data_IF_262190942045
#
_entry.id   IF_262190942045
#
_cell.length_a   1.000
_cell.length_b   1.000
_cell.length_c   1.000
_cell.angle_alpha   90.00
_cell.angle_beta   90.00
_cell.angle_gamma   90.00
#
_symmetry.space_group_name_H-M   'P 1'
#
loop_
_entity.id
_entity.type
_entity.pdbx_description
1 polymer ?
#
# COMPACT_ATOMS: atom_id res chain seq x y z
N UNK A 1 38.71 10.49 -31.08
CA UNK A 1 36.95 9.87 -31.54
C UNK A 1 36.03 10.34 -30.67
N UNK A 2 34.85 10.29 -30.82
CA UNK A 2 33.55 10.80 -30.66
C UNK A 2 33.56 9.53 -29.43
N UNK A 3 33.23 9.43 -28.19
CA UNK A 3 32.77 8.67 -26.77
C UNK A 3 31.47 8.16 -27.44
N UNK A 4 31.13 6.95 -27.02
CA UNK A 4 30.03 6.21 -27.80
C UNK A 4 28.78 7.22 -26.17
N UNK A 5 27.69 7.94 -27.04
CA UNK A 5 26.46 8.42 -26.14
C UNK A 5 27.27 9.82 -26.85
N UNK A 6 27.53 10.45 -26.94
CA UNK A 6 27.93 11.73 -26.94
C UNK A 6 27.36 12.98 -28.11
N UNK A 7 26.28 11.97 -28.96
CA UNK A 7 25.56 12.57 -29.97
C UNK A 7 26.00 13.28 -31.09
N UNK A 8 27.68 13.53 -31.09
CA UNK A 8 28.51 14.08 -32.34
C UNK A 8 28.81 13.07 -33.56
N UNK A 9 28.59 13.43 -34.70
CA UNK A 9 29.17 12.51 -35.77
C UNK A 9 30.02 13.38 -36.83
N UNK A 10 30.61 12.82 -37.53
CA UNK A 10 31.43 13.68 -38.60
C UNK A 10 30.17 12.94 -39.85
N UNK A 11 29.99 14.41 -40.64
CA UNK A 11 29.02 14.19 -41.95
C UNK A 11 29.88 13.87 -43.46
N UNK A 12 29.30 13.16 -44.50
CA UNK A 12 29.91 13.36 -45.60
C UNK A 12 30.02 14.73 -46.13
N UNK A 13 29.91 15.27 -45.69
CA UNK A 13 30.69 16.73 -46.02
C UNK A 13 31.50 17.09 -45.52
N UNK A 14 31.98 16.12 -45.04
CA UNK A 14 33.70 16.94 -43.74
C UNK A 14 33.12 17.49 -42.37
N UNK A 15 32.41 18.31 -42.22
CA UNK A 15 31.59 18.77 -40.98
C UNK A 15 31.42 17.97 -39.58
N UNK A 16 31.54 18.43 -38.69
CA UNK A 16 30.73 17.55 -37.14
C UNK A 16 29.23 18.32 -37.16
N UNK A 17 28.50 17.22 -36.69
CA UNK A 17 27.07 17.46 -36.31
C UNK A 17 27.13 17.02 -35.03
N UNK A 18 26.91 17.84 -33.86
CA UNK A 18 26.01 17.41 -32.61
C UNK A 18 24.85 18.35 -32.59
N UNK A 19 24.07 16.88 -31.77
CA UNK A 19 22.45 16.89 -31.49
C UNK A 19 22.32 16.89 -30.15
N UNK A 20 21.40 17.79 -29.73
CA UNK A 20 20.84 17.85 -28.65
C UNK A 20 19.70 18.14 -28.49
N UNK A 21 19.11 18.00 -26.91
CA UNK A 21 17.87 18.12 -26.68
C UNK A 21 17.23 19.33 -26.61
N UNK A 22 16.84 20.39 -27.33
CA UNK A 22 16.26 21.82 -27.15
C UNK A 22 14.95 21.64 -26.51
N UNK A 23 14.40 20.79 -26.18
CA UNK A 23 12.99 20.45 -25.61
C UNK A 23 12.24 19.06 -25.65
N UNK A 24 10.86 19.20 -24.98
CA UNK A 24 9.55 17.88 -25.39
C UNK A 24 8.86 18.21 -25.30
N UNK A 25 8.19 17.96 -26.28
CA UNK A 25 6.62 18.25 -26.80
C UNK A 25 5.67 17.70 -25.80
N UNK A 26 4.42 18.37 -26.08
CA UNK A 26 3.42 17.96 -24.87
C UNK A 26 2.97 16.35 -24.58
N UNK A 27 3.19 16.13 -25.69
CA UNK A 27 3.11 14.38 -25.40
C UNK A 27 4.15 13.59 -25.37
N UNK A 28 5.48 14.55 -24.78
CA UNK A 28 6.35 13.74 -24.43
C UNK A 28 7.90 13.80 -24.72
N UNK A 29 7.73 13.14 -26.53
CA UNK A 29 8.71 13.09 -27.35
C UNK A 29 9.61 14.27 -27.38
N UNK A 30 11.01 13.59 -27.57
CA UNK A 30 12.19 14.53 -27.58
C UNK A 30 12.27 15.63 -28.76
N UNK A 31 12.03 17.12 -28.30
CA UNK A 31 12.69 18.00 -29.56
C UNK A 31 14.02 18.02 -29.81
N UNK A 32 14.75 17.80 -31.09
CA UNK A 32 16.12 18.04 -30.80
C UNK A 32 17.06 19.46 -31.52
N UNK A 33 17.56 19.49 -31.68
CA UNK A 33 18.15 20.77 -31.88
C UNK A 33 19.51 20.17 -32.50
N UNK A 34 20.64 21.05 -33.42
CA UNK A 34 21.87 20.40 -34.34
C UNK A 34 22.42 21.51 -34.32
N UNK A 35 23.62 21.32 -33.98
CA UNK A 35 24.87 22.40 -34.39
C UNK A 35 25.73 21.91 -34.83
N UNK A 36 26.57 22.63 -35.52
CA UNK A 36 27.49 22.41 -37.00
C UNK A 36 29.16 22.93 -36.92
N UNK A 37 30.04 22.51 -37.04
CA UNK A 37 31.27 22.83 -36.35
C UNK A 37 32.38 21.93 -37.38
N UNK A 38 33.40 22.66 -38.16
CA UNK A 38 34.55 21.97 -38.70
C UNK A 38 35.06 21.22 -37.79
N UNK A 39 35.38 21.30 -36.39
CA UNK A 39 36.06 20.13 -36.22
C UNK A 39 35.50 19.38 -34.67
N UNK A 40 35.68 18.15 -34.59
CA UNK A 40 34.99 18.06 -32.93
C UNK A 40 34.64 18.85 -31.98
N UNK A 41 36.18 18.94 -31.49
CA UNK A 41 36.46 20.15 -30.29
C UNK A 41 35.86 21.15 -30.65
N UNK A 42 35.41 21.87 -31.56
CA UNK A 42 34.27 23.02 -31.72
C UNK A 42 32.93 22.53 -32.07
N UNK A 43 32.98 21.63 -32.64
CA UNK A 43 30.98 21.22 -32.78
C UNK A 43 31.18 21.03 -31.37
N UNK A 44 31.43 20.57 -30.04
CA UNK A 44 31.25 19.83 -28.80
C UNK A 44 31.66 21.29 -28.36
N UNK A 45 32.45 22.03 -28.40
CA UNK A 45 32.14 23.48 -27.61
C UNK A 45 30.65 24.23 -27.79
N UNK A 46 30.27 23.90 -29.10
CA UNK A 46 29.12 24.59 -29.54
C UNK A 46 27.95 23.88 -28.75
N UNK A 47 28.05 22.60 -28.96
CA UNK A 47 27.03 21.96 -28.23
C UNK A 47 26.65 22.29 -27.04
N UNK A 48 27.35 22.09 -26.45
CA UNK A 48 27.55 22.86 -24.76
C UNK A 48 27.17 24.15 -24.50
N UNK A 49 27.76 24.85 -25.36
CA UNK A 49 27.17 26.30 -24.58
C UNK A 49 25.71 26.55 -25.20
N UNK A 50 25.18 25.84 -26.39
CA UNK A 50 23.71 26.08 -26.59
C UNK A 50 22.99 24.77 -25.71
N UNK A 51 23.84 23.77 -24.90
CA UNK A 51 23.04 23.41 -23.72
C UNK A 51 22.75 24.18 -22.85
N UNK A 52 23.88 24.64 -22.06
CA UNK A 52 23.98 26.07 -21.08
C UNK A 52 23.37 27.38 -21.36
N UNK A 53 22.82 27.46 -22.74
CA UNK A 53 22.13 29.08 -23.51
C UNK A 53 20.73 28.11 -23.53
N UNK A 54 19.93 27.35 -23.08
CA UNK A 54 19.02 26.87 -22.86
C UNK A 54 18.38 27.56 -22.03
N UNK A 55 17.15 28.39 -22.38
CA UNK A 55 16.37 28.92 -20.87
C UNK A 55 16.26 27.70 -20.27
N UNK A 56 16.61 27.97 -18.88
CA UNK A 56 15.83 26.56 -17.93
C UNK A 56 14.39 27.04 -18.15
N UNK A 57 13.79 25.73 -18.76
CA UNK A 57 12.39 25.48 -18.22
C UNK A 57 12.03 26.07 -17.76
N UNK A 58 10.90 27.41 -18.55
CA UNK A 58 9.96 28.41 -17.22
C UNK A 58 9.54 27.41 -16.50
N UNK A 59 10.56 28.12 -15.13
CA UNK A 59 9.94 27.85 -13.90
C UNK A 59 8.05 27.80 -13.97
N UNK A 60 7.35 26.47 -14.85
CA UNK A 60 5.96 26.27 -14.67
C UNK A 60 5.71 27.01 -13.23
N UNK A 61 4.38 28.26 -13.65
CA UNK A 61 4.41 29.26 -12.93
C UNK A 61 4.24 28.13 -11.38
N UNK A 62 5.04 28.24 -9.96
CA UNK A 62 4.92 27.13 -9.50
C UNK A 62 3.78 26.82 -8.89
N UNK A 63 3.18 26.06 -9.31
CA UNK A 63 1.88 26.13 -8.34
C UNK A 63 1.79 26.00 -7.49
N UNK A 64 0.66 27.37 -6.72
CA UNK A 64 0.66 27.66 -5.43
C UNK A 64 -0.25 26.65 -4.41
N UNK A 65 -0.35 25.58 -5.33
CA UNK A 65 -1.69 24.67 -4.85
C UNK A 65 -0.35 24.42 -3.57
N UNK A 66 -1.35 24.13 -2.69
CA UNK A 66 -0.95 23.78 -0.99
C UNK A 66 -0.91 22.14 -1.22
N UNK A 67 -0.08 21.75 0.02
CA UNK A 67 -0.28 20.06 0.21
C UNK A 67 -1.78 19.68 0.29
N UNK A 68 -1.85 20.70 0.80
CA UNK A 68 -3.93 19.91 1.64
C UNK A 68 -4.93 19.69 0.32
N UNK A 69 -4.40 20.89 -0.67
CA UNK A 69 -5.15 21.01 -2.38
C UNK A 69 -4.79 19.66 -2.79
N UNK A 70 -3.47 18.98 -2.75
CA UNK A 70 -2.55 17.94 -3.37
C UNK A 70 -3.57 16.32 -3.14
N UNK A 71 -3.60 16.66 -1.42
CA UNK A 71 -4.05 15.70 -0.66
C UNK A 71 -5.69 15.38 -1.60
N UNK A 72 -6.12 16.20 -0.33
CA UNK A 72 -7.63 16.38 -1.47
C UNK A 72 -7.80 15.57 -3.02
N UNK A 73 -7.09 16.23 -4.03
CA UNK A 73 -6.90 15.73 -5.22
C UNK A 73 -7.06 14.36 -5.22
N UNK A 74 -5.44 14.17 -5.03
CA UNK A 74 -5.20 12.58 -4.45
C UNK A 74 -6.12 11.36 -4.38
N UNK A 75 -6.69 11.89 -2.96
CA UNK A 75 -7.81 11.48 -2.36
C UNK A 75 -9.14 10.91 -3.06
N UNK A 76 -9.79 11.96 -3.59
CA UNK A 76 -10.60 12.14 -4.35
C UNK A 76 -10.61 11.30 -5.57
N UNK A 77 -9.69 11.59 -6.73
CA UNK A 77 -9.05 10.49 -7.18
C UNK A 77 -9.31 8.83 -7.06
N UNK A 78 -8.63 8.96 -5.93
CA UNK A 78 -8.45 7.61 -5.57
C UNK A 78 -9.71 6.86 -4.90
N UNK A 79 -10.11 7.87 -4.56
CA UNK A 79 -11.68 6.65 -4.11
C UNK A 79 -12.38 5.76 -4.62
N UNK A 80 -12.49 6.45 -5.81
CA UNK A 80 -12.98 5.04 -7.04
C UNK A 80 -12.27 4.30 -7.49
N UNK A 81 -11.13 3.93 -7.08
CA UNK A 81 -10.22 3.05 -7.56
C UNK A 81 -9.89 2.06 -6.50
N UNK A 82 -9.40 2.69 -4.88
CA UNK A 82 -9.14 2.02 -3.75
C UNK A 82 -10.01 1.26 -3.07
N UNK A 83 -10.33 0.36 -2.78
CA UNK A 83 -11.54 -0.57 -1.55
C UNK A 83 -11.40 0.07 0.07
N UNK A 84 -12.53 0.82 0.03
CA UNK A 84 -12.93 1.34 1.40
C UNK A 84 -11.98 1.31 2.23
N UNK A 85 -11.74 0.44 3.29
CA UNK A 85 -10.33 -0.63 4.28
C UNK A 85 -9.26 0.74 3.54
N UNK A 86 -8.41 0.52 2.49
CA UNK A 86 -7.25 1.05 1.78
C UNK A 86 -7.48 2.87 1.96
N UNK A 87 -8.83 3.67 1.15
CA UNK A 87 -9.10 4.97 1.68
C UNK A 87 -9.34 5.21 2.73
N UNK A 88 -9.69 4.83 4.04
CA UNK A 88 -9.69 4.83 5.15
C UNK A 88 -8.66 5.41 5.62
N UNK A 89 -7.67 4.19 5.55
CA UNK A 89 -6.49 4.42 6.21
C UNK A 89 -5.37 5.63 5.34
N UNK A 90 -5.44 5.91 4.11
CA UNK A 90 -5.11 6.99 3.92
C UNK A 90 -5.43 8.17 4.11
N UNK A 91 -7.05 8.70 4.00
CA UNK A 91 -7.73 9.38 4.43
C UNK A 91 -7.12 10.00 5.99
N UNK A 92 -7.21 8.57 7.18
CA UNK A 92 -6.73 8.68 8.28
C UNK A 92 -5.63 9.29 8.44
N UNK A 93 -4.45 8.58 7.94
CA UNK A 93 -3.08 9.18 7.67
C UNK A 93 -2.98 10.75 7.41
N UNK A 94 -3.14 10.95 6.19
CA UNK A 94 -3.66 12.23 5.34
C UNK A 94 -3.84 13.43 6.50
N UNK A 95 -4.58 13.10 7.19
CA UNK A 95 -6.20 14.31 8.29
C UNK A 95 -4.98 14.59 9.37
N UNK A 96 -4.92 13.26 10.14
CA UNK A 96 -4.10 13.07 11.61
C UNK A 96 -2.57 13.54 11.70
N UNK A 97 -1.89 13.36 10.68
CA UNK A 97 -0.28 13.34 10.36
C UNK A 97 0.12 14.32 9.60
N UNK A 98 -0.39 14.35 8.02
CA UNK A 98 0.21 15.13 7.04
C UNK A 98 -0.45 16.41 7.24
N UNK A 99 -1.23 16.43 6.56
CA UNK A 99 -2.14 17.68 7.03
C UNK A 99 -2.06 18.54 8.19
N UNK A 100 -2.24 18.53 9.47
CA UNK A 100 -1.33 19.15 10.14
C UNK A 100 -0.08 19.48 10.41
N UNK A 101 0.97 19.24 9.50
CA UNK A 101 2.21 19.55 9.87
C UNK A 101 2.26 20.00 8.61
N UNK A 102 2.35 19.85 7.67
CA UNK A 102 2.66 20.12 5.89
C UNK A 102 1.60 20.96 5.63
N UNK A 103 0.57 20.95 5.82
CA UNK A 103 -0.86 20.80 4.86
C UNK A 103 -0.89 22.58 4.14
N UNK A 104 -0.46 23.59 4.39
CA UNK A 104 -0.38 24.77 4.18
C UNK A 104 1.31 25.30 3.37
N UNK A 105 2.01 24.38 3.52
CA UNK A 105 3.05 24.38 2.61
C UNK A 105 2.63 24.16 0.75
N UNK A 106 2.96 24.85 0.00
CA UNK A 106 3.23 24.41 -0.76
C UNK A 106 3.92 23.77 -1.88
N UNK A 107 3.24 22.60 -2.51
CA UNK A 107 4.25 21.43 -3.24
C UNK A 107 5.44 21.44 -3.43
N UNK A 108 5.94 22.59 -4.38
CA UNK A 108 7.01 23.17 -4.93
C UNK A 108 7.95 23.47 -4.39
N UNK A 109 8.10 23.97 -3.01
CA UNK A 109 8.63 24.42 -2.05
C UNK A 109 9.01 23.29 -1.01
N UNK A 110 8.06 22.17 -0.94
CA UNK A 110 8.49 21.17 0.28
C UNK A 110 9.80 20.50 -0.04
N UNK A 111 10.82 20.76 0.21
CA UNK A 111 11.99 19.94 0.60
C UNK A 111 11.95 18.73 0.69
N UNK A 112 13.00 17.83 0.61
CA UNK A 112 13.65 16.51 0.70
C UNK A 112 13.68 16.29 2.66
N UNK A 113 14.44 17.76 2.98
CA UNK A 113 14.84 17.41 4.25
C UNK A 113 13.66 17.44 5.19
N UNK A 114 12.68 18.56 4.56
CA UNK A 114 11.30 19.06 5.29
C UNK A 114 11.05 17.80 5.67
N UNK A 115 10.32 17.00 4.53
CA UNK A 115 10.00 15.76 5.18
C UNK A 115 10.30 14.32 5.46
N UNK A 116 12.02 14.57 5.31
CA UNK A 116 12.41 13.85 6.59
C UNK A 116 12.58 14.48 7.93
N UNK A 117 12.77 15.41 8.12
CA UNK A 117 12.50 16.06 9.42
C UNK A 117 11.06 16.11 10.36
N UNK A 118 9.94 15.93 9.11
CA UNK A 118 8.94 15.47 9.62
C UNK A 118 8.72 14.28 10.04
N UNK A 119 9.56 13.55 9.35
CA UNK A 119 8.93 11.49 9.75
C UNK A 119 10.06 11.04 11.06
N UNK A 120 11.31 12.42 11.30
CA UNK A 120 11.97 11.92 12.79
C UNK A 120 11.21 12.23 13.36
N UNK A 121 10.62 13.66 13.56
CA UNK A 121 9.41 14.02 14.25
C UNK A 121 8.11 12.97 15.17
N UNK A 122 7.41 12.68 13.90
CA UNK A 122 6.90 11.66 13.94
C UNK A 122 7.30 10.32 14.73
N UNK A 123 8.60 9.94 14.54
CA UNK A 123 9.30 8.92 15.64
C UNK A 123 9.40 8.79 17.02
N UNK A 124 9.89 10.36 17.17
CA UNK A 124 10.50 11.04 18.51
C UNK A 124 9.01 11.15 19.31
N UNK A 125 7.43 11.49 18.66
CA UNK A 125 6.51 11.48 19.02
C UNK A 125 5.89 9.99 19.91
N UNK A 126 6.79 9.00 19.28
CA UNK A 126 6.75 7.64 19.88
C UNK A 126 5.59 6.85 18.48
N UNK A 127 5.67 7.34 17.54
CA UNK A 127 5.51 6.21 16.34
C UNK A 127 6.50 5.39 15.87
N UNK A 128 5.79 3.89 15.64
CA UNK A 128 6.93 3.10 15.05
C UNK A 128 7.54 3.45 14.02
N UNK A 129 9.05 2.91 13.52
CA UNK A 129 9.50 3.23 11.98
C UNK A 129 8.78 2.72 11.14
N UNK A 130 7.47 1.92 10.82
CA UNK A 130 7.11 1.46 10.41
C UNK A 130 6.00 2.45 9.87
N UNK A 131 5.45 2.68 11.34
CA UNK A 131 4.23 3.91 10.82
C UNK A 131 4.71 5.10 10.11
N UNK A 132 5.86 5.72 10.20
CA UNK A 132 6.50 6.84 10.21
C UNK A 132 6.82 6.58 8.49
N UNK A 133 7.39 5.34 8.08
CA UNK A 133 7.77 5.20 7.05
C UNK A 133 6.47 5.14 5.94
N UNK A 134 4.79 4.38 6.77
CA UNK A 134 3.93 4.50 5.27
C UNK A 134 3.52 5.79 5.67
N UNK A 135 3.73 6.41 6.24
CA UNK A 135 2.92 7.97 6.14
C UNK A 135 3.64 8.72 5.15
N UNK A 136 5.49 8.60 5.34
CA UNK A 136 6.59 9.04 4.21
C UNK A 136 5.87 8.47 2.57
N UNK A 137 5.79 6.93 2.62
CA UNK A 137 5.14 6.66 1.03
C UNK A 137 4.11 7.02 0.46
N UNK A 138 3.23 7.39 1.60
CA UNK A 138 2.05 8.09 1.59
C UNK A 138 1.71 9.33 0.76
N UNK A 139 2.77 10.35 1.31
CA UNK A 139 2.83 11.68 1.22
C UNK A 139 3.97 11.61 -0.30
N UNK A 140 4.55 10.90 -0.51
CA UNK A 140 5.68 10.95 -1.77
C UNK A 140 4.38 10.52 -2.84
N UNK A 141 3.69 9.77 -2.33
CA UNK A 141 2.43 9.15 -3.35
C UNK A 141 1.71 10.21 -3.90
N UNK A 142 1.44 11.18 -3.00
CA UNK A 142 0.60 12.31 -2.92
C UNK A 142 0.98 13.24 -3.70
N UNK A 143 2.43 13.31 -3.56
CA UNK A 143 3.44 14.59 -4.13
C UNK A 143 3.44 14.38 -5.54
N UNK A 144 3.87 13.16 -5.76
CA UNK A 144 4.28 12.47 -7.32
C UNK A 144 3.33 12.53 -8.26
N UNK A 145 1.70 12.10 -7.64
CA UNK A 145 0.52 11.75 -8.40
C UNK A 145 -0.21 13.80 -8.56
N UNK A 146 0.31 14.57 -7.40
CA UNK A 146 -0.20 16.31 -8.13
C UNK A 146 1.20 17.10 -8.94
N UNK A 147 2.33 16.29 -8.48
CA UNK A 147 3.14 16.71 -9.67
C UNK A 147 3.32 16.43 -11.27
N UNK A 148 2.49 15.14 -11.38
CA UNK A 148 2.36 14.35 -12.73
C UNK A 148 0.95 15.62 -13.37
N UNK A 149 -0.17 15.45 -12.46
CA UNK A 149 -1.24 16.28 -12.80
C UNK A 149 -1.07 17.63 -12.81
N UNK A 150 -0.47 18.68 -12.13
CA UNK A 150 -0.21 19.71 -12.82
C UNK A 150 1.25 20.42 -13.44
N UNK A 151 1.94 19.00 -14.08
CA UNK A 151 3.33 19.49 -14.40
C UNK A 151 4.54 20.35 -13.65
N UNK A 152 4.47 20.49 -12.60
CA UNK A 152 5.30 20.84 -11.68
C UNK A 152 6.65 20.35 -10.99
N UNK A 153 7.12 20.79 -10.49
CA UNK A 153 8.74 20.27 -10.14
C UNK A 153 7.92 20.01 -8.53
N UNK A 154 8.27 19.13 -7.65
CA UNK A 154 7.84 18.63 -6.11
C UNK A 154 9.64 17.99 -5.55
N UNK A 155 10.39 18.80 -5.05
CA UNK A 155 11.39 18.05 -4.82
C UNK A 155 11.68 17.23 -3.78
N UNK A 156 10.39 17.53 -2.58
CA UNK A 156 10.25 16.61 -1.48
C UNK A 156 9.79 15.36 -2.02
N UNK A 157 9.78 14.83 -3.35
CA UNK A 157 9.30 13.18 -3.41
C UNK A 157 10.67 12.57 -3.57
N UNK A 158 11.76 13.51 -3.73
CA UNK A 158 13.26 12.52 -3.17
C UNK A 158 13.51 12.41 -1.62
N UNK A 159 12.64 12.50 -0.52
CA UNK A 159 12.57 12.77 0.59
C UNK A 159 13.03 11.36 1.31
N UNK A 160 14.20 10.77 1.89
CA UNK A 160 14.59 9.83 2.32
C UNK A 160 13.72 9.05 3.74
N UNK A 161 13.20 8.06 3.26
CA UNK A 161 12.29 7.10 4.54
C UNK A 161 13.16 6.36 5.35
N UNK A 162 12.17 6.25 6.73
CA UNK A 162 12.86 5.85 7.67
C UNK A 162 13.37 4.11 7.20
N UNK A 163 14.22 3.62 7.96
CA UNK A 163 14.41 2.52 8.05
C UNK A 163 13.90 1.87 9.04
N UNK A 164 13.34 0.38 8.85
CA UNK A 164 12.55 -0.01 10.22
C UNK A 164 13.08 -1.32 9.65
N UNK A 165 13.85 -2.04 11.08
CA UNK A 165 13.77 -3.49 11.55
C UNK A 165 12.28 -3.87 11.39
N UNK A 166 11.75 -5.14 10.84
CA UNK A 166 11.00 -6.21 11.04
C UNK A 166 11.18 -7.11 12.15
N UNK A 167 10.41 -6.58 13.61
CA UNK A 167 10.10 -7.53 14.76
C UNK A 167 10.34 -9.08 14.06
N UNK A 168 11.28 -9.57 14.46
CA UNK A 168 10.94 -11.29 14.04
C UNK A 168 9.30 -11.71 14.92
N UNK A 169 8.67 -12.43 14.20
CA UNK A 169 7.46 -12.87 14.78
C UNK A 169 8.23 -14.17 15.10
N UNK A 170 7.43 -14.43 16.24
CA UNK A 170 6.95 -15.68 17.81
C UNK A 170 5.67 -16.38 16.80
N UNK A 171 6.14 -17.76 16.87
CA UNK A 171 5.72 -18.71 16.39
C UNK A 171 5.13 -19.63 17.29
N UNK A 172 4.06 -19.95 17.76
CA UNK A 172 4.30 -21.61 18.53
C UNK A 172 4.62 -22.13 18.19
N UNK A 173 5.22 -23.08 19.00
CA UNK A 173 5.85 -24.73 18.85
C UNK A 173 4.91 -25.64 19.30
N UNK A 174 5.32 -27.04 18.65
CA UNK A 174 4.79 -27.71 18.59
C UNK A 174 3.89 -28.39 19.96
N UNK A 175 4.84 -28.18 20.94
CA UNK A 175 4.43 -28.79 22.15
C UNK A 175 3.70 -27.43 22.78
N UNK A 176 3.16 -26.31 22.53
CA UNK A 176 2.38 -25.32 22.60
C UNK A 176 1.18 -25.03 22.47
N UNK A 177 1.18 -25.05 20.85
CA UNK A 177 -0.14 -26.02 19.98
C UNK A 177 -1.07 -27.27 20.82
N UNK A 178 -0.15 -28.13 21.43
CA UNK A 178 -0.32 -29.37 21.86
C UNK A 178 -0.98 -29.06 23.49
N UNK A 179 -0.25 -28.16 23.95
CA UNK A 179 -1.16 -27.51 25.37
C UNK A 179 -2.33 -27.03 25.22
N UNK A 180 -2.27 -25.88 24.21
CA UNK A 180 -3.66 -25.31 23.69
C UNK A 180 -4.69 -26.10 23.35
N UNK A 181 -4.63 -27.28 22.47
CA UNK A 181 -5.28 -27.84 22.11
C UNK A 181 -6.19 -28.97 22.95
N UNK A 182 -4.91 -29.67 23.97
CA UNK A 182 -5.72 -30.24 24.98
C UNK A 182 -6.73 -29.06 25.86
N UNK A 183 -6.28 -27.78 25.99
CA UNK A 183 -7.42 -27.17 27.09
C UNK A 183 -8.43 -26.87 26.08
N UNK A 184 -8.93 -26.60 24.74
CA UNK A 184 -9.94 -26.13 24.30
C UNK A 184 -10.56 -27.95 24.47
N UNK A 185 -9.71 -29.21 24.33
CA UNK A 185 -10.77 -30.51 24.13
C UNK A 185 -11.01 -30.36 25.48
N UNK A 186 -10.48 -30.49 26.87
CA UNK A 186 -10.65 -30.80 28.48
C UNK A 186 -12.47 -29.45 28.66
N UNK A 187 -12.20 -28.25 28.05
CA UNK A 187 -13.13 -27.10 28.22
C UNK A 187 -13.94 -26.86 26.73
N UNK A 188 -14.64 -27.62 25.50
CA UNK A 188 -15.03 -26.87 24.26
C UNK A 188 -15.99 -25.82 24.55
N UNK A 189 -15.33 -24.61 23.58
CA UNK A 189 -16.00 -23.14 23.94
C UNK A 189 -15.85 -23.08 22.09
N UNK A 190 -17.11 -22.38 21.25
CA UNK A 190 -16.83 -22.05 20.52
C UNK A 190 -15.72 -20.91 19.50
N UNK A 191 -15.37 -20.19 20.46
CA UNK A 191 -14.01 -19.95 20.53
C UNK A 191 -12.79 -20.64 20.46
N UNK A 192 -12.79 -21.51 21.21
CA UNK A 192 -11.59 -22.59 21.33
C UNK A 192 -11.79 -23.27 20.04
N UNK A 193 -12.66 -23.81 19.91
CA UNK A 193 -12.83 -24.67 18.26
C UNK A 193 -12.42 -24.19 17.34
N UNK A 194 -12.84 -22.56 17.69
CA UNK A 194 -12.62 -21.82 16.06
C UNK A 194 -10.85 -21.88 15.93
N UNK A 195 -10.28 -21.24 17.52
CA UNK A 195 -8.43 -21.33 17.13
C UNK A 195 -7.96 -22.14 16.66
N UNK A 196 -8.54 -23.19 17.35
CA UNK A 196 -7.80 -24.98 16.42
C UNK A 196 -8.44 -25.03 14.79
N UNK A 197 -9.15 -24.60 14.27
CA UNK A 197 -9.74 -24.57 13.33
C UNK A 197 -8.90 -23.68 12.70
N UNK A 198 -8.85 -22.72 12.65
CA UNK A 198 -7.42 -21.39 12.44
C UNK A 198 -6.41 -22.00 12.34
N UNK A 199 -5.79 -22.69 13.15
CA UNK A 199 -4.27 -23.14 13.53
C UNK A 199 -4.23 -24.57 12.27
N UNK A 200 -5.11 -25.42 11.93
CA UNK A 200 -5.48 -26.36 11.41
C UNK A 200 -5.15 -25.88 9.76
N UNK A 201 -6.15 -24.92 10.08
CA UNK A 201 -6.67 -24.43 8.42
C UNK A 201 -6.04 -23.63 7.58
N UNK A 202 -5.03 -22.69 8.53
CA UNK A 202 -4.34 -21.26 8.32
C UNK A 202 -5.46 -20.07 8.28
N UNK A 203 -6.23 -20.04 8.74
CA UNK A 203 -7.37 -19.09 8.57
C UNK A 203 -6.93 -18.04 9.18
N UNK A 204 -7.15 -16.62 8.46
CA UNK A 204 -6.98 -15.35 9.19
C UNK A 204 -8.05 -15.07 10.38
N UNK A 205 -7.62 -14.45 11.09
CA UNK A 205 -8.90 -13.89 11.82
C UNK A 205 -10.20 -13.45 11.83
N UNK A 206 -9.85 -12.80 10.34
CA UNK A 206 -11.55 -11.89 9.51
C UNK A 206 -12.24 -13.10 8.82
N UNK A 207 -11.20 -13.85 7.89
CA UNK A 207 -11.47 -15.05 7.34
C UNK A 207 -12.76 -16.17 9.02
N UNK A 208 -12.06 -16.26 9.61
CA UNK A 208 -12.78 -17.10 11.06
C UNK A 208 -13.66 -16.59 11.52
N UNK A 209 -13.77 -15.36 11.74
CA UNK A 209 -14.93 -14.64 12.35
C UNK A 209 -16.27 -14.40 11.37
N UNK A 210 -15.98 -14.57 9.81
CA UNK A 210 -16.50 -14.11 8.85
C UNK A 210 -17.24 -15.72 8.20
N UNK A 211 -16.98 -17.06 8.88
CA UNK A 211 -17.27 -18.33 8.65
C UNK A 211 -18.56 -18.38 9.08
N UNK A 212 -19.32 -18.91 8.07
CA UNK A 212 -21.21 -19.24 8.46
C UNK A 212 -20.89 -21.38 8.24
N UNK A 213 -21.51 -22.12 9.17
CA UNK A 213 -21.84 -23.01 8.85
C UNK A 213 -22.03 -23.77 7.60
N UNK A 214 -22.90 -22.80 6.35
CA UNK A 214 -22.26 -23.94 4.81
C UNK A 214 -21.22 -23.30 4.49
N UNK A 215 -20.18 -23.00 4.91
CA UNK A 215 -18.75 -22.65 4.83
C UNK A 215 -18.33 -24.59 4.84
N UNK A 216 -18.83 -25.14 5.75
CA UNK A 216 -18.18 -26.18 6.84
C UNK A 216 -18.58 -27.49 5.74
N UNK A 217 -18.14 -27.83 4.87
CA UNK A 217 -18.38 -28.94 4.33
C UNK A 217 -17.56 -30.42 5.25
N UNK A 218 -18.96 -30.63 5.96
CA UNK A 218 -18.17 -31.96 7.10
C UNK A 218 -18.45 -33.62 6.10
N UNK A 219 -19.19 -33.54 5.04
CA UNK A 219 -19.00 -34.49 3.98
C UNK A 219 -17.93 -34.94 3.00
N UNK A 220 -17.52 -33.75 2.53
CA UNK A 220 -15.75 -33.69 1.83
C UNK A 220 -15.21 -33.15 2.92
N UNK A 221 -15.31 -32.75 3.92
CA UNK A 221 -14.01 -32.44 5.04
C UNK A 221 -13.43 -31.48 4.69
N UNK A 222 -13.93 -30.22 3.98
CA UNK A 222 -13.30 -29.16 3.65
C UNK A 222 -13.89 -27.86 4.07
N UNK A 223 -13.45 -27.05 3.84
CA UNK A 223 -14.17 -25.78 4.47
C UNK A 223 -13.82 -24.61 3.36
N UNK A 224 -14.93 -23.59 3.26
CA UNK A 224 -14.70 -23.14 2.01
C UNK A 224 -14.35 -21.62 2.22
N UNK A 225 -13.49 -20.92 2.09
CA UNK A 225 -12.78 -19.11 2.65
C UNK A 225 -13.86 -18.38 0.75
N UNK A 226 -14.58 -17.63 1.35
CA UNK A 226 -15.46 -17.00 0.91
C UNK A 226 -15.28 -15.39 1.11
N UNK A 227 -14.88 -15.12 2.35
CA UNK A 227 -15.22 -14.22 2.97
C UNK A 227 -14.77 -13.38 4.12
N UNK A 228 -14.50 -12.45 4.55
CA UNK A 228 -13.68 -11.65 5.62
C UNK A 228 -14.37 -10.62 6.10
N UNK A 229 -14.65 -10.35 7.87
CA UNK A 229 -14.76 -9.35 8.65
C UNK A 229 -13.99 -8.78 8.80
N UNK A 230 -14.26 -7.65 8.48
CA UNK A 230 -13.41 -6.25 9.22
C UNK A 230 -14.29 -5.30 9.41
N UNK A 231 -13.64 -4.78 10.48
CA UNK A 231 -14.31 -3.23 11.18
C UNK A 231 -13.78 -1.89 10.49
N UNK A 232 -14.88 -0.91 9.84
CA UNK A 232 -14.50 -0.59 8.95
C UNK A 232 -15.23 0.89 9.33
N UNK A 233 -14.73 2.01 9.35
CA UNK A 233 -15.16 3.52 9.47
C UNK A 233 -16.14 3.71 8.48
N UNK A 234 -17.25 4.25 9.06
CA UNK A 234 -18.64 5.33 7.75
C UNK A 234 -18.47 6.68 8.45
N UNK A 235 -18.27 7.45 8.23
CA UNK A 235 -18.47 8.93 8.63
C UNK A 235 -17.83 8.84 10.08
N UNK A 236 -18.81 8.74 11.05
CA UNK A 236 -18.45 9.12 12.87
C UNK A 236 -18.19 7.84 13.32
N UNK A 237 -18.85 6.73 12.90
CA UNK A 237 -18.79 5.64 13.70
C UNK A 237 -18.04 4.22 12.81
N UNK A 238 -17.52 3.41 13.44
CA UNK A 238 -17.09 2.19 12.75
C UNK A 238 -17.91 0.93 12.75
N UNK A 239 -18.41 -0.04 11.49
CA UNK A 239 -19.06 -1.09 11.88
C UNK A 239 -18.62 -2.16 11.80
N UNK A 240 -18.58 -3.78 11.73
CA UNK A 240 -18.33 -4.75 10.91
C UNK A 240 -19.03 -4.91 9.92
N UNK A 241 -18.19 -5.55 8.70
CA UNK A 241 -17.99 -5.59 7.40
C UNK A 241 -18.05 -6.73 7.12
N UNK A 242 -18.92 -7.57 6.29
CA UNK A 242 -18.54 -8.77 5.82
C UNK A 242 -18.12 -8.91 4.40
N UNK A 243 -17.35 -9.03 3.65
CA UNK A 243 -17.07 -8.25 2.70
C UNK A 243 -16.07 -9.69 1.70
N UNK A 244 -16.36 -9.91 0.49
CA UNK A 244 -15.40 -11.07 -0.59
C UNK A 244 -13.47 -10.34 0.15
N UNK A 245 -12.77 -11.52 -0.15
CA UNK A 245 -11.54 -11.48 -0.07
C UNK A 245 -11.30 -10.20 -0.99
N UNK A 246 -9.61 -9.72 -0.12
CA UNK A 246 -9.39 -9.10 -1.37
C UNK A 246 -8.86 -9.39 -3.05
N UNK A 247 -8.17 -10.54 -2.73
CA UNK A 247 -7.92 -11.00 -4.06
C UNK A 247 -8.75 -12.33 -4.38
N UNK A 248 -9.07 -12.86 -5.57
CA UNK A 248 -9.48 -13.84 -6.01
C UNK A 248 -8.61 -14.94 -5.39
N UNK A 249 -7.56 -15.06 -5.29
CA UNK A 249 -6.56 -16.43 -5.10
C UNK A 249 -6.60 -15.94 -3.63
N UNK A 250 -7.60 -15.37 -2.70
CA UNK A 250 -7.71 -15.62 -1.20
C UNK A 250 -9.23 -16.51 -1.08
N UNK A 251 -9.82 -16.65 -2.36
CA UNK A 251 -11.08 -18.02 -1.83
C UNK A 251 -10.46 -18.90 -2.47
N UNK A 252 -10.44 -19.57 -1.36
CA UNK A 252 -9.83 -21.06 -1.21
C UNK A 252 -10.46 -22.27 -0.64
N UNK A 253 -10.40 -23.75 -1.28
CA UNK A 253 -11.07 -24.59 -0.21
C UNK A 253 -10.09 -25.46 0.59
N UNK A 254 -10.05 -25.77 1.53
CA UNK A 254 -9.22 -26.42 2.58
C UNK A 254 -9.46 -27.51 3.05
N UNK A 255 -8.77 -28.32 2.95
CA UNK A 255 -8.95 -29.63 3.41
C UNK A 255 -8.69 -29.45 5.00
N UNK A 256 -9.56 -30.49 5.62
CA UNK A 256 -9.36 -30.29 7.04
C UNK A 256 -8.73 -32.13 7.46
N UNK A 257 -7.78 -32.06 8.75
CA UNK A 257 -7.65 -33.40 9.45
C UNK A 257 -8.97 -34.04 9.92
N UNK A 258 -8.42 -35.14 9.96
CA UNK A 258 -10.02 -36.12 10.32
C UNK A 258 -10.51 -35.78 11.77
N UNK A 259 -9.11 -35.67 12.54
CA UNK A 259 -9.16 -35.18 14.44
C UNK A 259 -10.19 -33.59 14.23
N UNK A 260 -9.79 -33.10 13.33
CA UNK A 260 -10.77 -31.92 13.16
C UNK A 260 -12.11 -31.75 13.02
N UNK A 261 -12.39 -33.08 11.85
CA UNK A 261 -13.31 -32.93 11.55
C UNK A 261 -14.46 -33.66 12.57
N UNK A 262 -13.85 -34.83 13.52
CA UNK A 262 -14.51 -35.54 14.63
C UNK A 262 -14.54 -34.47 15.82
N UNK A 263 -14.20 -33.38 16.17
CA UNK A 263 -14.25 -32.02 16.75
C UNK A 263 -14.97 -31.34 16.11
N UNK A 264 -15.47 -30.96 14.92
CA UNK A 264 -16.25 -30.52 14.27
C UNK A 264 -17.48 -30.86 14.18
N UNK A 265 -18.13 -32.08 14.37
CA UNK A 265 -18.83 -33.01 14.22
C UNK A 265 -19.41 -33.45 15.37
N UNK A 266 -18.86 -33.21 16.74
CA UNK A 266 -19.36 -33.18 18.05
C UNK A 266 -19.79 -31.57 18.53
N UNK A 267 -19.28 -30.74 17.78
CA UNK A 267 -19.46 -29.00 18.26
C UNK A 267 -20.84 -28.54 17.35
N UNK A 268 -20.44 -28.90 16.16
CA UNK A 268 -21.78 -28.69 15.23
C UNK A 268 -23.11 -29.19 15.37
N UNK A 269 -24.36 -28.55 15.71
CA UNK A 269 -25.05 -29.17 15.65
C UNK A 269 -25.86 -29.16 13.99
N UNK A 270 -26.37 -30.64 13.76
CA UNK A 270 -27.04 -31.09 12.53
C UNK A 270 -28.30 -29.56 12.38
N UNK A 271 -29.26 -29.37 13.40
CA UNK A 271 -30.21 -28.32 13.14
C UNK A 271 -30.10 -26.94 13.35
N UNK A 272 -28.70 -26.85 13.01
CA UNK A 272 -28.34 -25.36 12.92
C UNK A 272 -28.97 -24.80 11.47
N UNK A 273 -28.95 -23.29 11.25
CA UNK A 273 -29.37 -22.64 10.47
C UNK A 273 -27.73 -22.47 9.64
N UNK A 274 -27.57 -23.37 8.26
CA UNK A 274 -26.60 -22.97 7.42
C UNK A 274 -26.20 -21.08 7.59
N UNK A 275 -26.88 -20.43 7.63
CA UNK A 275 -26.52 -18.78 7.35
C UNK A 275 -25.73 -18.04 8.48
N UNK A 276 -26.35 -19.14 9.80
CA UNK A 276 -25.43 -18.57 10.81
C UNK A 276 -23.97 -18.53 10.35
N UNK A 277 -23.37 -17.64 11.57
CA UNK A 277 -21.84 -17.74 11.60
C UNK A 277 -21.25 -18.73 12.93
N UNK A 278 -20.49 -19.44 12.08
CA UNK A 278 -20.00 -20.43 12.87
C UNK A 278 -19.42 -20.18 14.49
N UNK A 279 -18.79 -19.26 14.81
CA UNK A 279 -18.03 -18.50 15.77
C UNK A 279 -19.53 -18.14 17.11
N UNK A 280 -20.77 -17.28 16.35
CA UNK A 280 -21.75 -17.12 17.61
C UNK A 280 -22.67 -18.09 17.42
N UNK A 281 -23.22 -19.28 16.34
CA UNK A 281 -24.48 -19.44 16.21
C UNK A 281 -25.15 -18.81 15.72
N UNK A 282 -25.57 -17.11 15.73
CA UNK A 282 -25.91 -16.21 15.20
C UNK A 282 -26.17 -15.76 13.78
N UNK A 283 -27.08 -15.01 12.98
CA UNK A 283 -27.07 -14.13 11.96
C UNK A 283 -26.17 -13.05 11.81
N UNK A 284 -25.34 -12.88 13.22
CA UNK A 284 -24.22 -11.79 13.46
C UNK A 284 -23.16 -12.50 13.22
N UNK A 285 -21.75 -11.93 12.81
CA UNK A 285 -20.48 -12.02 13.09
C UNK A 285 -19.86 -11.91 14.08
N UNK A 286 -18.72 -12.66 14.70
CA UNK A 286 -17.88 -12.48 15.57
C UNK A 286 -17.03 -11.21 15.65
N UNK A 287 -17.55 -10.24 16.24
CA UNK A 287 -16.36 -9.27 16.18
C UNK A 287 -14.59 -9.62 16.16
N UNK A 288 -13.84 -9.46 15.54
CA UNK A 288 -12.30 -10.07 15.44
C UNK A 288 -11.26 -9.50 16.27
N UNK A 289 -11.56 -8.05 16.88
CA UNK A 289 -11.01 -7.59 18.29
C UNK A 289 -11.73 -8.76 19.44
N UNK A 290 -13.10 -8.92 19.69
CA UNK A 290 -13.37 -9.65 20.54
C UNK A 290 -12.73 -10.62 20.72
N UNK A 291 -12.26 -11.98 20.03
CA UNK A 291 -11.60 -12.85 19.60
C UNK A 291 -10.33 -12.69 20.25
N UNK A 292 -9.54 -11.72 19.69
CA UNK A 292 -8.18 -11.51 20.02
C UNK A 292 -7.83 -11.40 21.58
N UNK A 293 -8.83 -10.36 22.25
CA UNK A 293 -8.94 -10.73 23.54
C UNK A 293 -9.68 -11.80 24.60
N UNK A 294 -10.06 -12.88 24.13
CA UNK A 294 -10.36 -14.38 24.25
C UNK A 294 -9.52 -15.19 24.43
N UNK A 295 -8.44 -14.83 23.61
CA UNK A 295 -7.05 -15.66 23.34
C UNK A 295 -5.96 -14.85 22.87
#
# INVERSE_FOLDING_TARGET
>A
MPKRGENIYKRKDGRWEGRYIRGRTASGQAEYGDVYADSYKACRAKRQQCIETLPEKPAVQASAATLAQAAELFLSEKSHVLKASSWNRYSYLTQHYILPALGTAPICQLTADQISDFLRRLQRSGLSGKSARDIGVLLKSILKYTAKKLDCSCPGVNAELPVYHRKKIEVFFADEIGRLAKKVLEAPSMAGVGVLLALNAGLRLGELCALQYKDIDLCNGVIHVTKTAQRMKKGMHTHLVVQPPKTDNARRTIPLPEDMLALLRQTVCPARNEENYFLTGKSAPLEPRTLQYQY
#
